data_IF_324765532121
#
_entry.id   IF_324765532121
#
_cell.length_a   1.000
_cell.length_b   1.000
_cell.length_c   1.000
_cell.angle_alpha   90.00
_cell.angle_beta   90.00
_cell.angle_gamma   90.00
#
_symmetry.space_group_name_H-M   'P 1'
#
loop_
_entity.id
_entity.type
_entity.pdbx_description
1 polymer ?
#
# COMPACT_ATOMS: atom_id res chain seq x y z
N UNK A 1 4.30 -3.53 5.95
CA UNK A 1 4.72 -2.43 6.54
C UNK A 1 5.52 -1.39 5.95
N UNK A 2 7.03 -1.78 4.87
CA UNK A 2 7.75 -1.73 3.70
C UNK A 2 7.03 -0.94 2.62
N UNK A 3 5.40 -1.57 1.95
CA UNK A 3 4.47 -1.15 0.58
C UNK A 3 4.03 0.26 1.73
N UNK A 4 3.29 0.53 2.99
CA UNK A 4 2.92 1.27 3.16
C UNK A 4 3.59 2.60 3.46
N UNK A 5 4.74 2.69 3.73
CA UNK A 5 5.78 3.35 3.85
C UNK A 5 5.86 4.12 2.68
N UNK A 6 6.51 3.75 1.28
CA UNK A 6 6.62 3.79 0.12
C UNK A 6 5.33 4.15 -0.89
N UNK A 7 3.50 4.29 0.04
CA UNK A 7 2.79 4.79 -0.62
C UNK A 7 2.71 6.37 0.17
N UNK A 8 3.41 5.95 1.55
CA UNK A 8 3.20 7.01 2.26
C UNK A 8 4.04 8.51 0.90
N UNK A 9 5.20 7.65 1.10
CA UNK A 9 6.80 8.91 0.39
C UNK A 9 5.97 8.99 -1.00
N UNK A 10 5.05 8.27 -1.74
CA UNK A 10 4.82 8.59 -3.00
C UNK A 10 3.03 10.22 -2.50
N UNK A 11 2.47 9.96 -1.99
CA UNK A 11 1.93 10.88 -1.12
C UNK A 11 2.25 12.03 -0.47
N UNK A 12 3.39 11.89 -0.45
CA UNK A 12 3.90 13.36 -0.01
C UNK A 12 4.38 14.36 -0.99
N UNK A 13 5.25 13.17 -1.94
CA UNK A 13 5.90 14.29 -3.13
C UNK A 13 4.50 14.24 -3.62
N UNK A 14 3.46 13.91 -4.09
CA UNK A 14 1.87 14.22 -4.50
C UNK A 14 1.97 15.67 -4.00
N UNK A 15 1.68 15.72 -2.61
CA UNK A 15 1.12 16.81 -2.09
C UNK A 15 2.32 17.93 -2.19
N UNK A 16 3.27 17.81 -2.32
CA UNK A 16 4.46 18.44 -2.69
C UNK A 16 4.39 19.59 -4.22
N UNK A 17 4.74 18.52 -5.39
CA UNK A 17 4.39 18.68 -6.43
C UNK A 17 2.98 19.80 -6.88
N UNK A 18 1.63 19.38 -6.08
CA UNK A 18 0.73 19.71 -6.04
C UNK A 18 0.86 21.34 -5.41
N UNK A 19 1.99 21.30 -4.26
CA UNK A 19 1.93 22.65 -3.33
C UNK A 19 2.66 23.76 -4.30
N UNK A 20 3.48 23.45 -5.28
CA UNK A 20 4.45 24.15 -5.66
C UNK A 20 4.17 24.49 -7.28
N UNK A 21 3.34 23.29 -7.56
CA UNK A 21 3.00 23.78 -9.43
C UNK A 21 1.65 24.25 -9.39
N UNK A 22 0.50 23.97 -8.70
CA UNK A 22 -0.87 23.71 -8.84
C UNK A 22 -1.83 23.91 -7.71
N UNK A 23 -1.09 25.16 -6.82
CA UNK A 23 -1.69 24.75 -5.31
C UNK A 23 -3.24 25.35 -5.59
N UNK A 24 -3.90 26.23 -6.80
CA UNK A 24 -5.02 26.44 -7.03
C UNK A 24 -5.92 25.66 -7.59
N UNK A 25 -5.34 24.59 -7.67
CA UNK A 25 -6.47 23.20 -8.46
C UNK A 25 -6.86 22.19 -7.51
N UNK A 26 -7.75 21.56 -7.01
CA UNK A 26 -8.00 20.85 -6.04
C UNK A 26 -7.94 19.20 -6.50
N UNK A 27 -7.20 18.94 -7.87
CA UNK A 27 -7.73 17.96 -8.52
C UNK A 27 -6.51 17.00 -7.87
N UNK A 28 -4.81 17.81 -7.63
CA UNK A 28 -3.55 17.21 -7.00
C UNK A 28 -4.48 16.68 -5.26
N UNK A 29 -5.22 17.30 -4.80
CA UNK A 29 -5.37 16.29 -3.24
C UNK A 29 -6.35 15.74 -3.30
N UNK A 30 -7.35 15.46 -4.60
CA UNK A 30 -8.43 14.79 -4.86
C UNK A 30 -7.27 13.55 -5.28
N UNK A 31 -6.42 13.38 -6.13
CA UNK A 31 -5.56 11.82 -6.36
C UNK A 31 -4.97 11.32 -5.19
N UNK A 32 -4.55 12.31 -4.21
CA UNK A 32 -3.81 11.66 -3.17
C UNK A 32 -4.91 10.95 -1.85
N UNK A 33 -5.86 11.04 -2.21
CA UNK A 33 -7.00 11.04 -1.50
C UNK A 33 -7.63 9.37 -1.90
N UNK A 34 -7.65 9.25 -3.07
CA UNK A 34 -7.68 8.20 -3.91
C UNK A 34 -6.43 7.22 -3.66
N UNK A 35 -5.21 7.50 -3.70
CA UNK A 35 -4.50 6.48 -2.99
C UNK A 35 -3.94 6.37 -1.85
N UNK A 36 -5.02 6.89 -0.94
CA UNK A 36 -4.97 6.98 0.20
C UNK A 36 -5.84 5.47 0.87
N UNK A 37 -7.14 5.86 -0.17
CA UNK A 37 -8.08 4.39 -0.23
C UNK A 37 -7.67 3.72 -0.90
N UNK A 38 -7.12 3.50 -1.77
CA UNK A 38 -6.10 2.35 -2.56
C UNK A 38 -5.38 1.74 -1.52
N UNK A 39 -4.84 2.26 -1.01
CA UNK A 39 -3.76 1.64 0.05
C UNK A 39 -4.34 1.15 1.54
N UNK A 40 -5.54 1.97 1.87
CA UNK A 40 -6.33 1.12 2.57
C UNK A 40 -6.84 -0.22 2.74
N UNK A 41 -7.59 -0.21 0.88
CA UNK A 41 -8.25 -1.23 0.34
C UNK A 41 -7.29 -2.64 0.45
N UNK A 42 -5.87 -2.04 0.17
CA UNK A 42 -4.54 -2.93 -0.32
C UNK A 42 -4.39 -3.63 1.51
N UNK A 43 -4.24 -2.97 2.59
CA UNK A 43 -3.88 -3.43 3.64
C UNK A 43 -4.80 -4.70 3.84
N UNK A 44 -6.15 -4.18 3.96
CA UNK A 44 -7.15 -4.93 4.02
C UNK A 44 -7.31 -6.51 3.84
N UNK A 45 -6.53 -5.84 2.40
CA UNK A 45 -6.61 -7.55 1.09
C UNK A 45 -5.20 -8.32 1.76
N UNK A 46 -4.23 -7.46 1.87
CA UNK A 46 -3.29 -8.44 2.27
C UNK A 46 -3.21 -8.99 3.67
N UNK A 47 -3.68 -8.15 4.76
CA UNK A 47 -3.74 -8.75 5.73
C UNK A 47 -4.74 -10.06 5.37
N UNK A 48 -5.79 -9.73 5.28
CA UNK A 48 -6.49 -11.41 4.53
C UNK A 48 -6.12 -12.61 4.04
N UNK A 49 -4.77 -12.08 3.49
CA UNK A 49 -4.22 -12.99 2.60
C UNK A 49 -3.54 -13.92 3.47
N UNK A 50 -2.59 -12.99 4.12
CA UNK A 50 -1.89 -13.03 5.45
C UNK A 50 -1.95 -14.06 6.37
N UNK A 51 -3.51 -13.74 7.26
CA UNK A 51 -3.87 -14.40 7.82
C UNK A 51 -4.30 -15.92 6.84
N UNK A 52 -5.03 -15.51 6.04
CA UNK A 52 -5.55 -17.24 5.28
C UNK A 52 -4.16 -18.31 4.95
N UNK A 53 -2.92 -17.57 4.71
CA UNK A 53 -2.07 -18.67 5.00
C UNK A 53 -1.27 -18.90 5.96
N UNK A 54 -1.20 -18.14 7.37
CA UNK A 54 -0.84 -18.63 8.02
C UNK A 54 -2.23 -19.59 8.56
N UNK A 55 -3.34 -19.78 8.83
CA UNK A 55 -4.20 -21.09 8.94
C UNK A 55 -3.84 -22.32 8.31
N UNK A 56 -3.29 -22.09 7.28
CA UNK A 56 -3.02 -23.29 6.13
C UNK A 56 -1.35 -23.87 6.83
N UNK A 57 -0.35 -23.13 7.36
CA UNK A 57 0.92 -23.33 7.14
C UNK A 57 1.44 -22.88 9.16
N UNK A 58 0.73 -22.17 9.54
CA UNK A 58 1.32 -21.94 10.98
C UNK A 58 2.69 -21.09 11.20
N UNK A 59 2.77 -20.51 9.73
CA UNK A 59 4.25 -19.82 9.71
C UNK A 59 3.62 -17.96 9.21
N UNK A 60 4.61 -16.92 9.34
CA UNK A 60 4.25 -15.89 8.54
C UNK A 60 6.22 -15.54 7.52
N UNK A 61 6.59 -16.98 7.79
CA UNK A 61 8.25 -16.55 7.56
C UNK A 61 7.47 -16.63 5.70
N UNK A 62 8.38 -15.77 5.05
CA UNK A 62 8.11 -15.47 3.74
C UNK A 62 8.82 -16.45 2.70
N UNK A 63 10.07 -17.01 3.11
CA UNK A 63 10.72 -17.63 2.81
C UNK A 63 10.10 -19.59 2.68
N UNK A 64 9.59 -19.67 3.64
CA UNK A 64 8.82 -20.73 3.96
C UNK A 64 7.89 -21.25 3.39
N UNK A 65 7.00 -19.76 2.24
CA UNK A 65 6.10 -20.09 1.54
C UNK A 65 6.98 -20.88 0.15
N UNK A 66 6.95 -21.86 0.30
CA UNK A 66 8.00 -22.35 -1.10
C UNK A 66 7.31 -23.50 -1.77
N UNK A 67 5.85 -23.72 -1.61
CA UNK A 67 5.57 -25.26 -2.50
C UNK A 67 5.49 -24.95 -3.84
N UNK A 68 5.12 -23.82 -4.56
CA UNK A 68 5.76 -23.61 -6.08
C UNK A 68 7.15 -24.16 -6.77
N UNK A 69 7.87 -23.96 -5.91
CA UNK A 69 9.58 -24.36 -5.86
C UNK A 69 9.70 -26.00 -6.42
N UNK A 70 9.84 -25.65 -8.17
CA UNK A 70 9.94 -27.38 -8.13
C UNK A 70 11.33 -27.58 -8.64
#
# INVERSE_FOLDING_TARGET
MGVELMLNAVNVNLLAFWRYLWASKVEGQVFVAIVLVAAAAEVVVGLGLIISAYRRRNTVVADEMDMLKG
#
